data_IF_434290810047
#
_entry.id   IF_434290810047
#
_cell.length_a   1.000
_cell.length_b   1.000
_cell.length_c   1.000
_cell.angle_alpha   90.00
_cell.angle_beta   90.00
_cell.angle_gamma   90.00
#
_symmetry.space_group_name_H-M   'P 1'
#
loop_
_entity.id
_entity.type
_entity.pdbx_description
1 polymer ?
#
# COMPACT_ATOMS: atom_id res chain seq x y z
N UNK A 1 -12.16 -10.43 0.42
CA UNK A 1 -12.74 -9.77 0.73
C UNK A 1 -14.02 -9.45 2.34
N UNK A 2 -14.42 -10.94 1.92
CA UNK A 2 -15.50 -11.02 2.95
C UNK A 2 -14.91 -10.81 4.16
N UNK A 3 -13.99 -11.40 5.15
CA UNK A 3 -13.82 -11.48 6.76
C UNK A 3 -13.48 -9.50 6.90
N UNK A 4 -12.78 -8.72 5.48
CA UNK A 4 -12.17 -7.61 6.04
C UNK A 4 -13.06 -6.29 5.94
N UNK A 5 -14.26 -6.23 6.01
CA UNK A 5 -15.30 -5.55 5.17
C UNK A 5 -16.30 -5.10 6.57
N UNK A 6 -16.27 -4.22 7.04
CA UNK A 6 -17.08 -4.05 8.26
C UNK A 6 -18.26 -3.95 8.21
N UNK A 7 -19.11 -3.47 6.94
CA UNK A 7 -20.47 -3.79 6.85
C UNK A 7 -20.68 -5.09 6.18
N UNK A 8 -21.28 -6.12 7.20
CA UNK A 8 -21.62 -7.44 6.93
C UNK A 8 -22.88 -7.21 6.22
N UNK A 9 -23.85 -6.51 6.75
CA UNK A 9 -25.21 -6.59 5.78
C UNK A 9 -24.88 -6.62 4.32
N UNK A 10 -24.28 -5.60 3.88
CA UNK A 10 -23.84 -5.12 2.72
C UNK A 10 -23.11 -6.32 1.74
N UNK A 11 -22.23 -6.91 2.86
CA UNK A 11 -21.47 -8.23 2.00
C UNK A 11 -23.09 -9.41 1.98
N UNK A 12 -23.46 -9.36 2.59
CA UNK A 12 -24.64 -10.91 2.07
C UNK A 12 -25.32 -11.00 1.45
N UNK A 13 -25.83 -9.05 0.55
CA UNK A 13 -25.94 -9.03 -0.69
C UNK A 13 -25.11 -8.63 -1.76
N UNK A 14 -23.69 -8.63 -1.82
CA UNK A 14 -23.02 -8.37 -2.80
C UNK A 14 -21.21 -8.79 -2.53
N UNK A 15 -21.50 -10.46 -1.99
CA UNK A 15 -20.72 -11.08 -2.47
C UNK A 15 -19.51 -11.64 -3.34
N UNK A 16 -20.16 -11.85 -4.58
CA UNK A 16 -19.60 -11.63 -5.86
C UNK A 16 -19.12 -10.13 -6.62
N UNK A 17 -19.47 -9.25 -5.41
CA UNK A 17 -19.08 -7.38 -6.05
C UNK A 17 -17.77 -7.96 -6.33
N UNK A 18 -17.13 -7.14 -7.43
CA UNK A 18 -15.92 -7.03 -8.51
C UNK A 18 -15.28 -5.73 -7.84
N UNK A 19 -14.32 -5.73 -6.40
CA UNK A 19 -13.94 -4.61 -5.80
C UNK A 19 -12.57 -3.61 -6.56
N UNK A 20 -11.54 -4.82 -7.25
CA UNK A 20 -10.57 -4.03 -7.86
C UNK A 20 -10.33 -4.81 -8.87
N UNK A 21 -9.40 -4.71 -10.04
CA UNK A 21 -8.46 -5.72 -10.28
C UNK A 21 -7.02 -5.36 -10.49
N UNK A 22 -5.87 -6.42 -10.14
CA UNK A 22 -4.44 -6.49 -10.18
C UNK A 22 -4.22 -6.82 -11.70
N UNK A 23 -2.60 -6.68 -12.10
CA UNK A 23 -1.86 -6.92 -13.32
C UNK A 23 -0.78 -6.85 -12.39
N UNK A 24 -0.66 -8.18 -12.44
CA UNK A 24 0.48 -8.35 -11.81
C UNK A 24 2.03 -9.22 -12.73
N UNK A 25 3.44 -8.64 -12.15
CA UNK A 25 4.52 -9.46 -13.11
C UNK A 25 4.47 -8.48 -14.19
N UNK A 26 4.40 -7.54 -14.71
CA UNK A 26 4.60 -6.34 -15.96
C UNK A 26 5.59 -6.15 -16.60
N UNK A 27 5.78 -6.30 -17.36
CA UNK A 27 7.33 -5.60 -18.29
C UNK A 27 7.19 -5.19 -19.52
N UNK A 28 7.78 -3.84 -19.75
CA UNK A 28 8.44 -3.86 -21.33
C UNK A 28 9.13 -4.80 -21.64
N UNK A 29 9.56 -4.98 -23.14
CA UNK A 29 9.95 -6.03 -23.15
C UNK A 29 11.60 -5.79 -22.95
N UNK A 30 12.02 -4.77 -23.29
CA UNK A 30 13.29 -4.48 -23.37
C UNK A 30 13.95 -4.61 -21.28
N UNK A 31 13.02 -4.38 -20.81
CA UNK A 31 13.23 -4.55 -19.49
C UNK A 31 13.38 -5.52 -18.38
N UNK A 32 13.15 -6.81 -19.48
CA UNK A 32 12.55 -7.65 -18.34
C UNK A 32 13.99 -8.96 -17.52
N UNK A 33 14.96 -8.48 -18.09
CA UNK A 33 16.24 -8.91 -17.53
C UNK A 33 16.77 -8.60 -16.41
N UNK A 34 16.60 -7.11 -16.73
CA UNK A 34 17.05 -6.05 -15.26
C UNK A 34 16.35 -6.46 -14.00
N UNK A 35 14.81 -6.46 -14.43
CA UNK A 35 13.94 -6.69 -13.70
C UNK A 35 14.18 -7.81 -12.84
N UNK A 36 14.21 -9.18 -13.24
CA UNK A 36 14.48 -10.17 -12.80
C UNK A 36 16.10 -10.13 -12.30
N UNK A 37 17.12 -9.86 -12.82
CA UNK A 37 18.28 -9.51 -12.17
C UNK A 37 18.43 -8.94 -10.85
N UNK A 38 17.16 -8.06 -10.19
CA UNK A 38 17.33 -7.03 -9.76
C UNK A 38 16.12 -7.49 -8.66
N UNK A 39 15.02 -8.56 -8.79
CA UNK A 39 14.67 -9.42 -8.17
C UNK A 39 13.10 -8.52 -7.84
N UNK A 40 12.74 -7.72 -8.72
CA UNK A 40 11.88 -6.34 -8.82
C UNK A 40 10.45 -6.97 -9.25
N UNK A 41 9.37 -6.51 -9.21
CA UNK A 41 8.16 -6.55 -9.78
C UNK A 41 7.33 -5.37 -9.73
N UNK A 42 6.82 -5.19 -11.21
CA UNK A 42 6.03 -3.75 -11.38
C UNK A 42 4.34 -4.64 -11.57
N UNK A 43 3.76 -4.09 -11.14
CA UNK A 43 1.91 -4.84 -10.74
C UNK A 43 1.14 -2.80 -11.04
N UNK A 44 -0.17 -3.23 -11.45
CA UNK A 44 -0.72 -1.98 -11.88
C UNK A 44 -2.36 -2.93 -11.16
N UNK A 45 -2.95 -1.61 -10.31
CA UNK A 45 -3.80 -2.12 -9.42
C UNK A 45 -4.93 -0.93 -9.84
N UNK A 46 -5.98 -1.20 -10.64
CA UNK A 46 -7.51 -0.65 -10.53
C UNK A 46 -8.48 -0.85 -9.64
N UNK A 47 -9.39 0.20 -8.63
CA UNK A 47 -10.13 0.23 -7.73
C UNK A 47 -11.19 1.41 -8.86
N UNK A 48 -12.27 0.77 -9.05
CA UNK A 48 -13.29 1.58 -9.22
C UNK A 48 -14.25 2.18 -8.43
N UNK A 49 -14.72 3.33 -9.03
CA UNK A 49 -15.53 4.47 -7.59
C UNK A 49 -16.52 3.55 -7.61
N UNK A 50 -16.19 2.83 -5.51
CA UNK A 50 -17.35 2.13 -5.00
C UNK A 50 -17.52 1.95 -3.89
N UNK A 51 -18.63 1.81 -3.33
CA UNK A 51 -19.15 1.80 -1.87
C UNK A 51 -19.06 0.30 -1.35
N UNK A 52 -18.66 -0.37 -0.56
CA UNK A 52 -18.78 -1.35 0.50
C UNK A 52 -19.95 -1.07 1.87
N UNK A 53 -21.25 -0.50 1.28
CA UNK A 53 -21.84 -0.50 2.58
C UNK A 53 -21.13 0.86 2.87
N UNK A 54 -21.15 1.21 4.23
CA UNK A 54 -20.88 2.23 4.77
C UNK A 54 -19.20 2.80 4.28
N UNK A 55 -18.78 2.11 3.80
CA UNK A 55 -16.89 2.55 3.46
C UNK A 55 -16.77 2.65 2.10
N UNK A 56 -15.53 3.25 2.32
CA UNK A 56 -14.96 3.49 0.21
C UNK A 56 -14.46 2.08 0.22
N UNK A 57 -14.26 2.01 -1.04
CA UNK A 57 -13.92 0.22 -1.87
C UNK A 57 -12.04 0.88 -1.61
N UNK A 58 -11.40 -0.45 -1.09
CA UNK A 58 -10.64 -0.87 -0.31
C UNK A 58 -9.44 -1.83 -0.98
N UNK A 59 -8.52 -2.02 -1.20
CA UNK A 59 -7.63 -3.29 -1.01
C UNK A 59 -7.74 -4.06 0.19
N UNK A 60 -7.60 -5.12 0.65
CA UNK A 60 -7.77 -6.05 1.35
C UNK A 60 -6.75 -6.02 2.40
N UNK A 61 -5.82 -5.40 2.22
CA UNK A 61 -4.67 -5.41 3.40
C UNK A 61 -3.90 -6.19 3.39
N UNK A 62 -2.66 -6.36 3.74
CA UNK A 62 -1.41 -6.96 4.26
C UNK A 62 -0.26 -6.62 5.08
N UNK A 63 0.43 -7.69 5.29
CA UNK A 63 1.99 -7.05 6.00
C UNK A 63 2.93 -7.59 5.00
N UNK A 64 3.69 -7.60 4.92
CA UNK A 64 5.15 -8.12 4.35
C UNK A 64 6.00 -8.78 5.33
N UNK A 65 6.63 -10.20 5.02
CA UNK A 65 7.80 -11.07 5.73
C UNK A 65 8.83 -10.36 6.05
N UNK A 66 9.50 -10.48 6.93
CA UNK A 66 10.98 -10.26 7.70
C UNK A 66 11.82 -10.88 6.25
N UNK A 67 12.86 -9.60 5.76
CA UNK A 67 14.08 -9.84 4.83
C UNK A 67 15.23 -9.55 5.19
N UNK A 68 15.14 -8.86 6.33
CA UNK A 68 16.57 -8.90 7.17
C UNK A 68 16.15 -8.97 8.46
N UNK A 69 17.04 -8.72 9.55
CA UNK A 69 16.82 -8.46 10.91
C UNK A 69 16.27 -7.16 11.62
N UNK A 70 15.01 -7.32 12.22
CA UNK A 70 13.65 -6.81 11.85
C UNK A 70 13.28 -5.49 10.91
N UNK A 71 13.56 -6.09 9.90
CA UNK A 71 13.20 -5.64 8.71
C UNK A 71 12.16 -6.06 7.62
N UNK A 72 11.10 -6.01 7.07
CA UNK A 72 10.07 -6.67 6.76
C UNK A 72 10.34 -5.67 5.18
N UNK A 73 9.78 -6.58 3.98
CA UNK A 73 10.16 -6.14 2.39
C UNK A 73 9.70 -4.61 2.49
N UNK A 74 9.73 -3.31 1.98
CA UNK A 74 9.12 -2.39 1.52
C UNK A 74 8.39 -2.56 0.03
N UNK A 75 7.41 -1.50 0.15
CA UNK A 75 7.31 -1.52 -1.30
C UNK A 75 6.74 -0.07 -1.65
N UNK A 76 6.97 0.16 -2.94
CA UNK A 76 6.27 1.77 -3.66
C UNK A 76 5.47 1.86 -4.35
N UNK A 77 4.34 3.05 -3.88
CA UNK A 77 3.54 2.93 -5.02
C UNK A 77 3.58 3.97 -5.55
N UNK A 78 2.86 4.18 -6.87
CA UNK A 78 3.05 5.71 -8.13
C UNK A 78 1.08 5.26 -8.52
N UNK A 79 0.45 6.49 -7.64
CA UNK A 79 -0.99 7.10 -8.31
C UNK A 79 -0.90 7.49 -9.43
N UNK A 80 -0.90 6.66 -10.62
CA UNK A 80 -1.36 7.20 -11.95
C UNK A 80 -2.02 7.73 -12.43
N UNK A 81 -3.42 7.82 -12.06
CA UNK A 81 -4.66 8.38 -12.02
C UNK A 81 -5.76 8.31 -10.99
N UNK A 82 -6.16 9.69 -10.95
CA UNK A 82 -7.33 9.92 -9.32
C UNK A 82 -6.63 10.02 -8.32
N UNK A 83 -7.00 9.68 -6.93
CA UNK A 83 -6.88 9.77 -5.29
C UNK A 83 -6.66 8.39 -4.99
N UNK A 84 -6.06 8.07 -4.49
CA UNK A 84 -5.71 7.34 -3.12
C UNK A 84 -5.30 7.73 -2.13
N UNK A 85 -5.96 7.11 -0.80
CA UNK A 85 -5.60 7.09 0.13
C UNK A 85 -4.90 5.68 0.78
N UNK A 86 -3.53 5.77 1.23
CA UNK A 86 -2.61 4.95 2.02
C UNK A 86 -3.24 4.82 2.87
N UNK A 87 -3.73 3.93 3.89
CA UNK A 87 -4.13 3.43 5.60
C UNK A 87 -2.62 2.24 5.68
N UNK A 88 -1.56 2.81 6.17
CA UNK A 88 -0.64 2.03 6.81
C UNK A 88 -0.40 2.22 8.45
N UNK A 89 -0.57 1.02 9.09
CA UNK A 89 -0.11 0.58 10.23
C UNK A 89 0.76 0.18 10.76
N UNK A 90 1.67 0.53 11.89
CA UNK A 90 3.30 -0.33 11.79
C UNK A 90 2.64 -1.67 13.05
N UNK A 91 3.67 -2.58 13.11
CA UNK A 91 3.30 -3.26 14.32
C UNK A 91 4.75 -3.51 14.77
N UNK A 92 4.70 -3.77 16.11
CA UNK A 92 5.49 -3.78 17.42
C UNK A 92 5.58 -4.83 18.39
N UNK A 93 6.08 -5.76 18.33
CA UNK A 93 5.32 -7.20 19.66
C UNK A 93 4.17 -7.28 19.37
N UNK A 94 3.68 -7.64 18.63
CA UNK A 94 2.11 -7.81 18.72
C UNK A 94 0.86 -6.73 18.93
N UNK A 95 1.37 -5.47 18.88
CA UNK A 95 0.96 -4.27 19.09
C UNK A 95 0.62 -3.03 17.69
N UNK A 96 -0.14 -2.81 17.58
CA UNK A 96 -0.37 -1.39 16.78
C UNK A 96 0.46 -0.12 17.36
N UNK A 97 1.25 0.24 16.87
CA UNK A 97 2.17 1.08 17.41
C UNK A 97 2.19 2.51 16.80
N UNK A 98 1.67 2.83 15.53
CA UNK A 98 1.61 3.77 14.40
C UNK A 98 0.60 3.51 13.20
N UNK A 99 -0.29 4.62 13.39
CA UNK A 99 -1.47 4.30 12.51
C UNK A 99 -1.03 5.89 11.52
N UNK A 100 -1.02 5.95 9.59
CA UNK A 100 -0.82 6.71 9.12
C UNK A 100 -1.43 6.64 7.77
N UNK A 101 -2.34 7.51 7.78
CA UNK A 101 -3.18 7.77 6.14
C UNK A 101 -2.29 8.49 5.40
N UNK A 102 -1.68 8.48 4.19
CA UNK A 102 -0.98 8.76 3.07
C UNK A 102 -2.31 9.27 2.01
N UNK A 103 -2.49 10.34 2.12
CA UNK A 103 -3.21 10.91 1.04
C UNK A 103 -2.32 11.37 -0.34
N UNK A 104 -2.83 10.81 -1.31
CA UNK A 104 -1.78 11.24 -2.48
C UNK A 104 -2.93 11.03 -4.23
N UNK A 105 -2.67 11.68 -4.98
CA UNK A 105 -3.22 12.17 -6.29
C UNK A 105 -2.13 11.34 -7.33
N UNK A 106 -2.92 11.85 -8.57
CA UNK A 106 -1.95 11.51 -9.79
C UNK A 106 -0.55 12.01 -9.66
N UNK A 107 0.71 11.32 -10.14
CA UNK A 107 1.99 12.07 -10.05
C UNK A 107 2.77 11.87 -9.00
N UNK A 108 1.81 11.24 -7.49
CA UNK A 108 2.54 10.75 -5.93
C UNK A 108 3.13 9.52 -6.24
N UNK A 109 4.42 9.33 -5.44
CA UNK A 109 4.73 8.24 -4.89
C UNK A 109 4.75 7.89 -3.31
N UNK A 110 4.33 7.11 -3.08
CA UNK A 110 4.04 6.61 -1.15
C UNK A 110 5.10 5.33 -1.70
N UNK A 111 5.91 5.55 -0.50
CA UNK A 111 7.08 4.23 -0.15
C UNK A 111 5.93 3.75 1.18
N UNK A 112 5.85 2.57 1.58
CA UNK A 112 5.12 1.91 2.64
C UNK A 112 7.07 1.66 3.03
N UNK A 113 7.17 1.90 4.51
CA UNK A 113 8.51 1.59 4.54
C UNK A 113 8.50 0.11 5.54
N UNK A 114 9.30 -0.62 6.10
CA UNK A 114 9.33 -1.99 6.70
C UNK A 114 8.65 -2.25 7.67
N UNK A 115 7.87 -2.74 8.26
CA UNK A 115 7.31 -3.07 9.41
C UNK A 115 6.18 -2.54 9.19
N UNK A 116 5.17 -1.82 8.35
CA UNK A 116 3.99 -1.54 7.71
C UNK A 116 3.23 -2.59 7.06
N UNK A 117 2.06 -2.59 7.54
CA UNK A 117 0.97 -3.43 6.88
C UNK A 117 0.76 -1.74 6.36
N UNK A 118 -0.73 -2.54 4.97
CA UNK A 118 -1.43 -1.47 4.00
C UNK A 118 -2.32 -2.01 3.50
N UNK A 119 -3.34 -1.01 3.26
CA UNK A 119 -4.66 -0.78 2.84
C UNK A 119 -4.67 0.51 1.84
N UNK A 120 -4.73 0.64 0.60
CA UNK A 120 -5.21 1.24 -0.17
C UNK A 120 -6.97 1.87 -0.57
N UNK A 121 -7.01 2.62 -0.60
CA UNK A 121 -8.85 3.09 -0.37
C UNK A 121 -8.76 4.44 -1.80
N UNK A 122 -10.03 3.65 -2.24
CA UNK A 122 -10.32 4.93 -3.18
C UNK A 122 -11.73 5.41 -2.57
N UNK A 123 -11.25 6.81 -2.21
CA UNK A 123 -12.09 7.75 -1.61
C UNK A 123 -12.91 8.61 -2.49
N UNK A 124 -13.04 8.61 -4.14
CA UNK A 124 -13.23 9.18 -5.24
C UNK A 124 -14.53 9.07 -5.84
N UNK A 125 -15.23 9.30 -6.30
CA UNK A 125 -16.21 8.71 -7.70
C UNK A 125 -15.37 8.37 -8.77
N UNK A 126 -14.29 8.84 -8.59
CA UNK A 126 -13.08 8.30 -10.08
C UNK A 126 -12.52 7.59 -9.59
N UNK A 127 -12.18 6.43 -11.06
CA UNK A 127 -11.41 5.33 -10.91
C UNK A 127 -9.94 5.67 -10.46
N UNK A 128 -9.45 4.93 -9.71
CA UNK A 128 -7.97 5.19 -9.01
C UNK A 128 -7.56 4.20 -9.65
N UNK A 129 -6.12 4.14 -10.33
CA UNK A 129 -5.25 3.58 -10.69
C UNK A 129 -4.06 3.93 -10.77
N UNK A 130 -3.27 2.75 -9.93
CA UNK A 130 -2.11 3.23 -9.35
C UNK A 130 -0.98 1.98 -9.91
N UNK A 131 0.23 2.12 -9.65
CA UNK A 131 1.16 1.14 -10.10
C UNK A 131 2.51 0.58 -8.91
N UNK A 132 2.82 -0.60 -8.66
CA UNK A 132 4.14 -0.49 -7.47
C UNK A 132 5.41 -0.66 -7.87
N UNK A 133 6.16 -1.08 -7.73
CA UNK A 133 7.25 -1.66 -7.82
C UNK A 133 7.57 -2.69 -6.24
N UNK A 134 7.83 -3.73 -6.16
CA UNK A 134 8.16 -4.49 -4.95
C UNK A 134 8.90 -5.98 -5.29
N UNK A 135 9.86 -6.33 -4.34
CA UNK A 135 10.36 -7.30 -4.26
C UNK A 135 9.57 -8.54 -5.16
N UNK A 136 10.12 -9.37 -5.60
CA UNK A 136 9.58 -10.62 -6.09
C UNK A 136 9.75 -11.82 -5.87
N UNK A 137 10.46 -11.95 -4.22
CA UNK A 137 11.31 -12.31 -3.86
C UNK A 137 10.28 -13.13 -2.11
N UNK A 138 9.19 -12.46 -2.40
CA UNK A 138 8.14 -12.76 -1.07
C UNK A 138 6.91 -12.63 -1.56
N UNK A 139 5.79 -13.36 -0.82
CA UNK A 139 4.24 -13.33 -0.87
C UNK A 139 3.70 -12.70 0.44
N UNK A 140 3.18 -11.64 0.15
CA UNK A 140 2.13 -10.76 1.16
C UNK A 140 1.40 -12.20 2.09
N UNK A 141 1.19 -11.26 3.55
CA UNK A 141 0.89 -12.01 4.67
C UNK A 141 -0.59 -11.30 4.85
N UNK A 142 -1.91 -12.20 4.32
CA UNK A 142 -3.00 -11.60 4.70
C UNK A 142 -3.55 -11.47 5.88
N UNK A 143 -3.15 -12.69 6.55
CA UNK A 143 -3.53 -13.67 7.89
C UNK A 143 -4.08 -12.83 8.67
N UNK A 144 -3.31 -12.07 9.10
CA UNK A 144 -3.72 -11.24 10.29
C UNK A 144 -4.84 -9.60 10.12
N UNK A 145 -4.71 -9.65 8.90
CA UNK A 145 -5.66 -8.66 8.99
C UNK A 145 -6.65 -9.41 8.53
N UNK A 146 -7.19 -10.34 7.61
CA UNK A 146 -8.22 -11.34 7.69
C UNK A 146 -8.77 -11.55 9.31
N UNK A 147 -7.80 -12.07 10.46
CA UNK A 147 -8.07 -11.89 11.76
C UNK A 147 -9.16 -11.16 12.37
N UNK A 148 -8.23 -9.85 12.24
CA UNK A 148 -8.49 -8.76 12.89
C UNK A 148 -9.56 -7.83 11.97
N UNK A 149 -10.34 -8.75 10.86
CA UNK A 149 -11.81 -7.79 10.72
C UNK A 149 -10.91 -6.74 9.53
N UNK A 150 -9.73 -6.38 8.93
CA UNK A 150 -9.46 -5.66 8.39
C UNK A 150 -8.27 -4.61 9.07
N UNK A 151 -7.93 -3.33 8.73
CA UNK A 151 -7.23 -2.35 9.32
C UNK A 151 -7.40 -2.36 10.43
N UNK A 152 -6.74 -1.20 11.23
CA UNK A 152 -6.53 -0.97 12.69
C UNK A 152 -8.14 0.64 12.60
N UNK A 153 -8.68 0.79 11.35
CA UNK A 153 -9.15 2.32 11.29
C UNK A 153 -9.93 1.63 9.98
N UNK A 154 -11.07 1.85 9.52
CA UNK A 154 -11.92 1.93 8.71
C UNK A 154 -12.16 3.44 7.82
N UNK A 155 -12.00 3.73 7.24
CA UNK A 155 -12.56 4.90 6.49
C UNK A 155 -13.64 4.48 5.94
N UNK A 156 -15.11 5.27 6.31
CA UNK A 156 -16.22 5.76 5.64
C UNK A 156 -16.45 6.58 4.81
N UNK A 157 -17.79 6.47 4.36
CA UNK A 157 -18.16 7.44 3.19
C UNK A 157 -18.54 8.80 3.44
N UNK A 158 -18.84 8.98 4.48
CA UNK A 158 -18.77 10.41 4.81
C UNK A 158 -17.31 11.43 5.71
N UNK A 159 -16.11 10.47 5.33
CA UNK A 159 -14.92 11.31 5.75
C UNK A 159 -14.61 10.62 6.96
N UNK A 160 -15.07 10.02 7.50
CA UNK A 160 -14.82 9.40 9.30
C UNK A 160 -13.87 8.71 9.19
N UNK A 161 -12.84 8.54 9.78
CA UNK A 161 -12.44 7.12 10.67
C UNK A 161 -12.77 6.80 11.62
N UNK A 162 -13.30 5.64 11.51
CA UNK A 162 -13.36 4.61 12.96
C UNK A 162 -12.68 3.30 13.03
N UNK A 163 -12.45 3.43 14.08
CA UNK A 163 -11.16 2.35 15.30
C UNK A 163 -11.65 0.94 14.94
N UNK A 164 -11.19 0.03 14.31
CA UNK A 164 -11.62 -0.98 14.13
C UNK A 164 -11.27 -1.99 15.77
N UNK A 165 -12.34 -1.92 16.58
CA UNK A 165 -12.73 -2.39 17.88
C UNK A 165 -11.80 -4.20 18.00
N UNK A 166 -11.26 -4.61 17.12
CA UNK A 166 -10.63 -6.16 17.04
C UNK A 166 -9.34 -6.11 17.62
N UNK A 167 -8.30 -4.29 17.57
CA UNK A 167 -7.08 -4.04 17.53
C UNK A 167 -6.99 -3.71 19.21
N UNK A 168 -7.63 -3.58 19.81
CA UNK A 168 -7.72 -2.99 21.43
C UNK A 168 -7.47 -1.32 21.33
N UNK A 169 -6.03 -1.19 22.29
CA UNK A 169 -5.58 -0.19 22.07
C UNK A 169 -4.90 0.05 20.42
N UNK A 170 -5.52 1.62 20.16
CA UNK A 170 -4.79 1.69 18.53
C UNK A 170 -4.54 3.19 18.60
N UNK A 171 -3.21 3.67 18.73
CA UNK A 171 -2.98 4.89 18.26
C UNK A 171 -3.83 5.87 17.32
N UNK A 172 -3.94 7.51 17.71
CA UNK A 172 -4.19 8.17 16.86
C UNK A 172 -4.26 8.05 15.17
N UNK A 173 -4.99 8.33 14.52
CA UNK A 173 -4.52 8.42 13.17
C UNK A 173 -3.42 9.75 12.93
N UNK A 174 -2.58 9.55 12.22
CA UNK A 174 -1.97 10.75 11.95
C UNK A 174 -1.95 10.71 10.45
N UNK A 175 -2.01 12.01 9.90
CA UNK A 175 -1.88 12.66 8.33
C UNK A 175 -0.84 13.02 7.56
N UNK A 176 0.13 12.19 6.85
CA UNK A 176 1.11 12.78 5.84
C UNK A 176 1.21 13.13 4.62
N UNK A 177 1.85 13.81 3.92
CA UNK A 177 2.13 14.00 2.06
C UNK A 177 2.92 12.90 1.94
N UNK A 178 2.71 12.48 0.67
CA UNK A 178 3.90 11.74 -0.56
C UNK A 178 5.29 12.63 -0.08
N UNK A 179 6.32 11.98 0.26
CA UNK A 179 7.59 12.39 0.14
C UNK A 179 8.20 12.13 -1.02
N UNK A 180 8.81 12.95 -1.43
CA UNK A 180 9.86 12.96 -2.39
C UNK A 180 11.25 12.82 -2.10
N UNK A 181 12.09 11.64 -2.56
CA UNK A 181 13.57 11.18 -2.58
C UNK A 181 14.10 11.36 -3.61
N UNK A 182 14.59 12.46 -3.89
CA UNK A 182 15.04 13.02 -5.42
C UNK A 182 16.86 12.11 -5.55
N UNK A 183 17.44 12.07 -4.47
CA UNK A 183 18.49 11.09 -4.62
C UNK A 183 18.24 9.82 -5.56
N UNK A 184 16.92 9.05 -5.02
CA UNK A 184 16.61 7.80 -5.76
C UNK A 184 15.87 8.22 -6.78
N UNK A 185 15.64 9.58 -7.51
CA UNK A 185 14.69 9.88 -8.73
C UNK A 185 13.21 9.32 -8.44
N UNK A 186 12.96 9.49 -7.09
CA UNK A 186 11.50 9.47 -6.71
C UNK A 186 10.85 10.66 -6.18
N UNK A 187 10.51 11.54 -7.51
CA UNK A 187 9.46 12.60 -7.79
C UNK A 187 8.42 12.48 -8.44
N UNK A 188 7.50 13.64 -8.03
CA UNK A 188 6.07 13.96 -8.86
C UNK A 188 5.90 13.68 -10.18
N UNK A 189 7.23 14.23 -10.91
CA UNK A 189 7.29 15.00 -12.55
C UNK A 189 7.74 13.64 -13.27
N UNK A 190 8.53 12.44 -12.29
CA UNK A 190 9.19 11.64 -13.30
C UNK A 190 7.97 10.16 -12.97
N UNK A 191 7.76 9.45 -13.96
CA UNK A 191 7.39 8.32 -14.23
C UNK A 191 7.98 6.96 -13.05
N UNK A 192 7.43 6.33 -12.58
CA UNK A 192 7.62 5.34 -11.59
C UNK A 192 8.84 4.57 -12.21
N UNK A 193 7.82 4.04 -13.16
CA UNK A 193 8.53 2.52 -13.64
C UNK A 193 9.77 3.02 -14.68
N UNK A 194 10.04 4.00 -15.01
CA UNK A 194 11.58 4.83 -15.15
C UNK A 194 12.54 4.45 -14.43
N UNK A 195 12.03 4.16 -12.67
CA UNK A 195 13.21 4.25 -12.05
C UNK A 195 14.26 3.04 -12.35
N UNK A 196 13.46 1.52 -13.08
CA UNK A 196 14.05 0.73 -13.50
C UNK A 196 15.34 0.58 -14.28
N UNK A 197 15.64 1.95 -15.12
CA UNK A 197 16.56 2.36 -15.88
C UNK A 197 17.96 2.64 -15.36
N UNK A 198 17.75 3.05 -13.55
CA UNK A 198 18.34 3.44 -12.38
C UNK A 198 18.38 2.08 -11.59
N UNK A 199 18.54 0.71 -11.76
CA UNK A 199 18.04 0.24 -10.65
C UNK A 199 18.79 0.14 -9.22
N UNK A 200 19.32 0.73 -9.14
CA UNK A 200 20.24 0.97 -7.62
C UNK A 200 18.96 2.07 -6.74
N UNK A 201 18.11 2.70 -7.37
CA UNK A 201 17.30 3.76 -7.25
C UNK A 201 15.86 3.16 -6.19
N UNK A 202 16.16 1.53 -6.56
CA UNK A 202 14.93 0.53 -6.31
C UNK A 202 15.50 -0.81 -5.43
N UNK A 203 16.74 -0.64 -5.22
CA UNK A 203 17.56 -1.52 -4.06
C UNK A 203 16.93 -1.60 -2.62
N UNK A 204 16.92 -0.58 -2.31
CA UNK A 204 15.68 -0.18 -0.90
C UNK A 204 14.58 -1.71 -0.69
N UNK A 205 13.88 -1.91 -2.05
CA UNK A 205 12.89 -3.10 -2.15
C UNK A 205 13.18 -4.12 -1.62
N UNK A 206 14.90 -4.72 -2.36
CA UNK A 206 15.42 -6.13 -1.46
C UNK A 206 16.49 -5.62 -0.29
N UNK A 207 16.86 -4.41 0.16
CA UNK A 207 18.12 -4.18 0.94
C UNK A 207 17.58 -3.27 1.85
N UNK A 208 16.54 -2.82 2.16
CA UNK A 208 15.93 -2.07 3.23
C UNK A 208 16.86 -1.72 4.55
N UNK A 209 17.71 -2.57 4.91
CA UNK A 209 18.78 -1.96 6.47
C UNK A 209 19.63 -1.47 5.74
N UNK A 210 20.03 -1.05 4.40
CA UNK A 210 20.79 0.00 3.49
C UNK A 210 20.70 1.40 3.25
N UNK A 211 19.08 1.09 3.33
CA UNK A 211 18.33 2.50 3.11
C UNK A 211 17.49 3.45 3.73
N UNK A 212 17.92 2.64 5.60
CA UNK A 212 17.12 3.56 6.21
C UNK A 212 16.82 4.79 6.49
N UNK A 213 17.54 5.90 5.81
CA UNK A 213 17.63 7.22 5.84
C UNK A 213 16.51 7.78 4.72
N UNK A 214 16.01 6.71 4.00
CA UNK A 214 14.76 6.72 2.94
C UNK A 214 13.56 6.65 3.86
N UNK A 215 13.36 5.53 5.12
CA UNK A 215 12.21 5.63 5.33
C UNK A 215 12.14 6.29 6.53
N UNK A 216 13.11 6.82 7.02
CA UNK A 216 12.99 8.22 8.14
C UNK A 216 12.57 9.25 7.58
N UNK A 217 12.12 9.61 6.19
CA UNK A 217 12.10 10.98 5.34
C UNK A 217 10.46 10.40 5.09
N UNK A 218 10.07 9.05 4.58
CA UNK A 218 9.22 8.84 3.69
C UNK A 218 7.70 9.23 4.70
N UNK A 219 7.54 9.49 6.13
CA UNK A 219 6.46 9.23 6.94
C UNK A 219 6.41 10.19 7.70
N UNK A 220 7.09 11.34 7.64
CA UNK A 220 7.29 12.74 7.98
C UNK A 220 5.96 13.74 7.97
#
# INVERSE_FOLDING_TARGET
MADVIADKEWLKENMDAELYYMFRDLWRAEDRETILQNRLRYDITIIPPRRMGMEFVKTQGHYHPECCPGLTYPEIYEVQEGRAHYLLQKKEEGRIVDVVLVEAEAGDKVIIPPNYGHVTINPSEEALRMANWVSNAFASLYQEFNSMGGAAYFELVDGRFVRNPRYGEVPELRRVKPAEIPELGIVREMDMYELIKRPSSLEFLNRPDRYMWVFDRCLR
#
